data_IF_595225877417
#
_entry.id   IF_595225877417
#
_cell.length_a   1.000
_cell.length_b   1.000
_cell.length_c   1.000
_cell.angle_alpha   90.00
_cell.angle_beta   90.00
_cell.angle_gamma   90.00
#
_symmetry.space_group_name_H-M   'P 1'
#
loop_
_entity.id
_entity.type
_entity.pdbx_description
1 polymer ?
#
# COMPACT_ATOMS: atom_id res chain seq x y z
N UNK A 1 -16.82 -17.76 4.76
CA UNK A 1 -16.14 -16.20 4.28
C UNK A 1 -15.33 -16.31 2.93
N UNK A 2 -15.63 -15.51 1.92
CA UNK A 2 -15.24 -15.86 1.03
C UNK A 2 -14.01 -14.37 0.87
N UNK A 3 -12.94 -14.69 0.11
CA UNK A 3 -11.77 -13.16 0.09
C UNK A 3 -11.33 -13.36 -1.49
N UNK A 4 -11.46 -12.26 -2.10
CA UNK A 4 -10.98 -11.96 -3.01
C UNK A 4 -10.02 -11.29 -3.71
N UNK A 5 -8.74 -11.13 -4.22
CA UNK A 5 -7.93 -10.56 -4.34
C UNK A 5 -7.41 -9.84 -5.84
N UNK A 6 -8.22 -8.79 -6.16
CA UNK A 6 -7.96 -8.08 -7.61
C UNK A 6 -7.75 -7.03 -7.71
N UNK A 7 -7.48 -6.29 -8.61
CA UNK A 7 -6.75 -4.54 -8.84
C UNK A 7 -8.27 -4.40 -8.67
N UNK A 8 -8.73 -2.59 -8.36
CA UNK A 8 -9.73 -2.02 -8.47
C UNK A 8 -10.01 -1.31 -9.91
N UNK A 9 -11.05 -1.43 -9.95
CA UNK A 9 -11.71 -0.76 -10.91
C UNK A 9 -12.23 0.87 -10.88
N UNK A 10 -12.26 1.48 -11.47
CA UNK A 10 -13.51 3.06 -11.51
C UNK A 10 -14.21 2.88 -10.77
N UNK A 11 -15.20 2.24 -10.52
CA UNK A 11 -16.71 1.77 -9.35
C UNK A 11 -16.28 1.57 -8.37
N UNK A 12 -15.26 1.25 -7.98
CA UNK A 12 -14.45 0.97 -6.46
C UNK A 12 -14.06 1.99 -6.43
N UNK A 13 -13.53 3.01 -6.78
CA UNK A 13 -13.23 4.61 -6.23
C UNK A 13 -13.84 4.79 -5.11
N UNK A 14 -15.43 4.56 -4.80
CA UNK A 14 -15.97 5.64 -3.66
C UNK A 14 -15.66 4.40 -2.38
N UNK A 15 -15.61 3.34 -2.67
CA UNK A 15 -15.25 2.32 -1.66
C UNK A 15 -13.66 2.44 -1.27
N UNK A 16 -12.81 2.41 -1.84
CA UNK A 16 -11.78 2.69 -1.74
C UNK A 16 -11.42 4.39 -0.92
N UNK A 17 -12.24 4.99 -1.28
CA UNK A 17 -12.21 6.42 -0.78
C UNK A 17 -12.92 6.35 0.80
N UNK A 18 -12.99 5.41 1.00
CA UNK A 18 -14.14 5.29 2.28
C UNK A 18 -13.37 4.63 3.21
N UNK A 19 -12.55 3.43 2.93
CA UNK A 19 -11.66 2.63 3.09
C UNK A 19 -10.26 3.63 3.29
N UNK A 20 -9.52 4.46 3.05
CA UNK A 20 -9.02 5.78 2.92
C UNK A 20 -9.01 6.54 4.13
N UNK A 21 -10.28 7.18 3.96
CA UNK A 21 -10.51 7.77 5.42
C UNK A 21 -10.11 6.82 6.71
N UNK A 22 -10.98 5.75 6.64
CA UNK A 22 -10.95 4.94 7.70
C UNK A 22 -9.46 4.69 7.94
N UNK A 23 -8.75 3.97 7.14
CA UNK A 23 -7.14 4.11 7.46
C UNK A 23 -6.38 5.02 7.96
N UNK A 24 -6.82 6.60 7.45
CA UNK A 24 -6.09 7.99 8.11
C UNK A 24 -6.47 7.84 9.76
N UNK A 25 -7.88 6.96 10.23
CA UNK A 25 -8.47 7.56 11.15
C UNK A 25 -8.20 6.65 12.27
N UNK A 26 -8.32 4.83 11.66
CA UNK A 26 -7.51 4.27 12.68
C UNK A 26 -5.90 3.41 12.87
N UNK A 27 -5.37 3.87 11.79
CA UNK A 27 -3.74 3.93 11.90
C UNK A 27 -3.17 5.12 11.38
N UNK A 28 -3.49 5.97 11.62
CA UNK A 28 -2.69 7.64 11.49
C UNK A 28 -0.76 7.29 11.53
N UNK A 29 -0.57 6.66 12.24
CA UNK A 29 1.30 6.48 12.50
C UNK A 29 1.20 5.30 11.41
N UNK A 30 0.72 4.89 10.48
CA UNK A 30 1.04 4.16 9.15
C UNK A 30 1.38 4.77 8.00
N UNK A 31 0.74 6.38 7.94
CA UNK A 31 0.62 6.74 6.54
C UNK A 31 1.77 7.95 6.79
N UNK A 32 1.83 8.57 5.95
CA UNK A 32 2.60 9.98 5.75
C UNK A 32 1.79 11.35 5.86
N UNK A 33 0.75 10.92 5.14
CA UNK A 33 -0.27 11.83 4.92
C UNK A 33 -1.75 11.78 6.33
N UNK A 34 -2.11 13.10 6.17
CA UNK A 34 -3.48 13.01 7.43
C UNK A 34 -4.11 12.85 6.89
N UNK A 35 -5.17 13.18 7.71
CA UNK A 35 -6.69 13.11 7.16
C UNK A 35 -7.28 14.37 6.80
N UNK A 36 -6.17 15.59 8.01
CA UNK A 36 -6.85 16.22 7.57
C UNK A 36 -6.49 16.90 5.99
N UNK A 37 -5.25 16.42 5.72
CA UNK A 37 -4.69 16.75 4.51
C UNK A 37 -5.49 15.98 3.09
N UNK A 38 -5.73 14.75 3.25
CA UNK A 38 -6.36 14.16 2.23
C UNK A 38 -7.86 14.47 2.21
N UNK A 39 -8.44 14.87 3.32
CA UNK A 39 -9.36 15.60 2.94
C UNK A 39 -9.87 16.60 2.39
N UNK A 40 -8.87 17.59 2.23
CA UNK A 40 -8.60 19.22 1.86
C UNK A 40 -8.87 19.23 0.20
N UNK A 41 -8.56 17.48 -0.45
CA UNK A 41 -8.84 18.19 -1.81
C UNK A 41 -10.06 18.02 -2.52
N UNK A 42 -9.99 18.84 -3.36
CA UNK A 42 -11.76 18.71 -3.94
C UNK A 42 -11.86 17.28 -4.94
N UNK A 43 -13.33 16.89 -4.90
CA UNK A 43 -13.73 15.74 -5.79
C UNK A 43 -12.30 14.43 -5.32
N UNK A 44 -12.16 13.92 -4.44
CA UNK A 44 -11.12 12.92 -3.49
C UNK A 44 -11.66 11.49 -4.98
N UNK A 45 -12.58 11.48 -4.76
CA UNK A 45 -13.12 9.93 -5.64
C UNK A 45 -13.15 10.33 -7.27
N UNK A 46 -13.01 11.69 -7.65
CA UNK A 46 -12.69 11.92 -8.58
C UNK A 46 -11.20 11.31 -8.96
N UNK A 47 -10.34 11.97 -8.33
CA UNK A 47 -9.07 11.82 -8.35
C UNK A 47 -8.29 10.36 -8.05
N UNK A 48 -9.47 9.45 -8.02
CA UNK A 48 -8.88 8.17 -7.14
C UNK A 48 -9.15 7.52 -8.62
N UNK A 49 -10.59 7.72 -9.72
CA UNK A 49 -10.85 6.84 -10.45
C UNK A 49 -9.39 7.24 -11.99
N UNK A 50 -9.01 8.75 -11.44
CA UNK A 50 -8.28 8.99 -12.72
C UNK A 50 -7.04 8.33 -12.37
N UNK A 51 -6.61 8.07 -11.16
CA UNK A 51 -5.50 7.37 -10.27
C UNK A 51 -5.34 5.67 -11.15
N UNK A 52 -6.70 5.22 -10.74
CA UNK A 52 -6.98 3.81 -11.02
C UNK A 52 -6.57 3.60 -12.30
N UNK A 53 -7.01 4.70 -13.69
CA UNK A 53 -7.12 4.51 -14.99
C UNK A 53 -5.08 4.80 -15.37
N UNK A 54 -4.50 5.24 -14.48
CA UNK A 54 -3.30 5.19 -14.68
C UNK A 54 -2.01 3.55 -15.37
N UNK A 55 -1.27 3.87 -16.25
CA UNK A 55 -0.69 2.53 -16.66
C UNK A 55 0.42 2.12 -15.79
N UNK A 56 1.09 2.95 -14.84
CA UNK A 56 2.26 2.69 -14.08
C UNK A 56 1.60 2.68 -12.21
N UNK A 57 0.17 2.68 -12.45
CA UNK A 57 -0.46 2.58 -10.89
C UNK A 57 -1.36 1.40 -10.54
N UNK A 58 -1.37 0.88 -9.97
CA UNK A 58 -2.22 -0.97 -9.40
C UNK A 58 -2.48 -0.53 -8.49
N UNK A 59 -3.62 -0.44 -7.78
CA UNK A 59 -4.71 -0.73 -6.71
C UNK A 59 -5.26 -2.02 -6.73
N UNK A 60 -4.36 -3.02 -5.12
CA UNK A 60 -5.12 -4.01 -5.46
C UNK A 60 -5.97 -3.99 -4.25
N UNK A 61 -7.19 -4.63 -4.05
CA UNK A 61 -8.16 -4.96 -3.21
C UNK A 61 -7.82 -5.80 -2.49
N UNK A 62 -8.61 -6.60 -1.20
CA UNK A 62 -8.94 -7.27 -0.84
C UNK A 62 -10.41 -7.00 -0.74
N UNK A 63 -11.43 -7.81 -1.32
CA UNK A 63 -12.80 -8.17 -1.04
C UNK A 63 -13.23 -9.02 -0.03
N UNK A 64 -13.59 -9.10 1.06
CA UNK A 64 -14.37 -10.12 1.81
C UNK A 64 -15.65 -9.90 1.78
N UNK A 65 -16.75 -11.00 1.70
CA UNK A 65 -18.05 -11.22 1.25
C UNK A 65 -18.59 -9.69 0.57
N UNK A 66 -17.63 -9.70 -0.05
CA UNK A 66 -18.21 -8.35 -1.37
C UNK A 66 -17.57 -7.10 -0.94
N UNK A 67 -17.43 -6.94 0.51
CA UNK A 67 -16.55 -5.60 0.60
C UNK A 67 -15.27 -5.04 0.80
N UNK A 68 -14.59 -4.11 -0.40
CA UNK A 68 -13.22 -3.56 0.55
C UNK A 68 -12.85 -3.28 1.62
N UNK A 69 -11.92 -4.63 2.03
CA UNK A 69 -11.68 -4.42 3.43
C UNK A 69 -9.62 -4.11 3.53
N UNK A 70 -9.48 -4.40 2.73
CA UNK A 70 -7.77 -4.30 2.34
C UNK A 70 -7.04 -3.66 1.23
N UNK A 71 -6.13 -2.99 0.92
CA UNK A 71 -5.53 -2.21 -0.30
C UNK A 71 -4.06 -2.29 -0.05
N UNK A 72 -3.70 -2.20 -1.25
CA UNK A 72 -2.08 -1.76 -1.46
C UNK A 72 -1.62 -1.29 -2.68
N UNK A 73 -1.30 -0.26 -3.17
CA UNK A 73 -0.57 0.14 -4.74
C UNK A 73 0.70 0.11 -4.62
N UNK A 74 1.20 -0.94 -5.75
CA UNK A 74 1.78 -0.89 -7.06
C UNK A 74 2.25 0.28 -7.54
N UNK A 75 3.19 0.74 -7.37
CA UNK A 75 3.65 1.86 -8.39
C UNK A 75 4.72 1.73 -9.00
N UNK A 76 4.84 1.53 -10.76
CA UNK A 76 6.08 1.48 -11.36
C UNK A 76 6.13 2.68 -11.57
N UNK A 77 7.72 2.61 -11.60
CA UNK A 77 8.83 4.10 -12.52
C UNK A 77 8.75 4.28 -13.86
N UNK A 78 8.61 5.50 -14.38
CA UNK A 78 8.18 5.86 -15.43
C UNK A 78 9.52 6.09 -16.23
N UNK A 79 10.42 6.43 -15.91
CA UNK A 79 11.80 6.98 -16.00
C UNK A 79 12.12 5.38 -16.92
N UNK A 80 12.95 6.07 -17.61
CA UNK A 80 13.80 4.67 -18.33
C UNK A 80 15.16 3.81 -17.55
N UNK A 81 15.49 4.26 -16.96
CA UNK A 81 16.80 3.84 -15.88
C UNK A 81 16.25 3.28 -14.63
N UNK A 82 15.01 3.50 -14.67
CA UNK A 82 14.84 2.97 -13.32
C UNK A 82 12.63 2.13 -13.31
N UNK A 83 12.81 2.30 -14.56
CA UNK A 83 11.19 1.39 -15.23
C UNK A 83 10.97 -0.18 -14.71
N UNK A 84 12.33 -0.49 -14.22
CA UNK A 84 12.52 -1.88 -13.81
C UNK A 84 11.76 -2.20 -12.13
N UNK A 85 11.63 -1.52 -11.41
CA UNK A 85 11.63 -1.00 -10.40
C UNK A 85 9.91 -0.90 -10.05
N UNK A 86 9.39 -1.53 -9.10
CA UNK A 86 8.11 -1.09 -8.32
C UNK A 86 7.75 -0.77 -6.64
N UNK A 87 7.46 0.05 -6.29
CA UNK A 87 7.14 0.92 -5.17
C UNK A 87 5.85 0.40 -5.03
N UNK A 88 5.62 -0.33 -3.71
CA UNK A 88 4.51 -1.01 -3.07
C UNK A 88 4.10 0.43 -1.99
N UNK A 89 3.22 0.88 -2.09
CA UNK A 89 2.41 1.58 -0.82
C UNK A 89 1.02 1.79 -0.64
N UNK A 90 0.64 2.70 0.78
CA UNK A 90 -0.59 2.88 1.07
C UNK A 90 -1.27 1.42 1.43
N UNK A 91 -0.05 0.74 1.87
CA UNK A 91 -1.20 -0.86 2.65
C UNK A 91 -1.95 -0.60 3.47
N UNK A 92 -2.83 -0.79 3.61
CA UNK A 92 -3.77 -0.98 5.13
C UNK A 92 -4.85 -2.66 4.56
N UNK A 93 -4.82 -3.02 6.00
CA UNK A 93 -6.64 -3.92 6.19
C UNK A 93 -7.14 -3.87 7.30
N UNK A 94 -8.51 -3.34 7.03
CA UNK A 94 -9.54 -2.86 7.98
C UNK A 94 -9.84 -3.73 9.62
N UNK A 95 -9.61 -3.34 10.78
CA UNK A 95 -9.85 -3.66 12.06
C UNK A 95 -11.03 -5.13 11.37
N UNK A 96 -11.72 -5.03 10.34
CA UNK A 96 -12.63 -5.55 10.58
C UNK A 96 -11.91 -7.50 9.65
N UNK A 97 -11.40 -7.34 8.88
CA UNK A 97 -10.81 -8.17 8.63
C UNK A 97 -9.21 -8.37 8.63
N UNK A 98 -8.46 -8.33 9.82
CA UNK A 98 -7.50 -8.33 10.56
C UNK A 98 -7.61 -10.04 10.88
N UNK A 99 -6.73 -10.43 11.01
CA UNK A 99 -6.55 -12.12 11.21
C UNK A 99 -7.03 -13.08 10.18
N UNK A 100 -7.43 -12.64 9.37
CA UNK A 100 -7.79 -13.51 8.01
C UNK A 100 -6.80 -13.59 6.65
N UNK A 101 -5.39 -12.82 7.27
CA UNK A 101 -4.66 -13.58 6.23
C UNK A 101 -4.94 -12.43 5.11
N UNK A 102 -5.50 -11.50 5.04
CA UNK A 102 -5.78 -10.31 3.90
C UNK A 102 -4.14 -9.60 3.43
N UNK A 103 -3.38 -8.79 4.65
CA UNK A 103 -2.53 -8.35 4.46
C UNK A 103 -1.34 -9.01 3.38
N UNK A 104 -0.82 -10.45 4.18
CA UNK A 104 -0.59 -11.15 3.16
C UNK A 104 -0.69 -11.69 1.74
N UNK A 105 -2.16 -11.94 1.61
CA UNK A 105 -2.48 -12.21 0.21
C UNK A 105 -2.76 -11.11 -0.48
N UNK A 106 -3.14 -9.64 -0.41
CA UNK A 106 -2.65 -8.81 -1.16
C UNK A 106 -1.25 -8.56 -1.52
N UNK A 107 -0.03 -8.45 -0.39
CA UNK A 107 1.36 -8.92 -0.55
C UNK A 107 1.81 -9.71 -1.79
N UNK A 108 1.09 -11.10 -1.44
CA UNK A 108 1.52 -12.38 -2.45
C UNK A 108 0.85 -12.09 -3.96
N UNK A 109 -0.23 -11.38 -3.97
CA UNK A 109 -0.64 -11.58 -5.15
C UNK A 109 -0.02 -9.67 -6.07
N UNK A 110 0.64 -8.95 -5.57
CA UNK A 110 1.62 -7.73 -6.18
C UNK A 110 2.47 -8.40 -6.41
N UNK A 111 3.26 -9.88 -5.46
CA UNK A 111 4.67 -10.20 -5.69
C UNK A 111 3.93 -10.93 -7.49
N UNK A 112 2.84 -12.25 -7.50
CA UNK A 112 2.66 -12.92 -8.33
C UNK A 112 2.55 -12.21 -9.39
N UNK A 113 1.66 -11.07 -9.93
CA UNK A 113 1.64 -9.66 -10.43
C UNK A 113 2.85 -9.39 -11.52
N UNK A 114 3.94 -8.75 -10.20
CA UNK A 114 5.27 -8.72 -10.74
C UNK A 114 5.87 -9.68 -11.37
N UNK A 115 6.13 -11.01 -10.98
CA UNK A 115 6.77 -11.80 -11.66
C UNK A 115 6.32 -12.45 -13.08
N UNK A 116 4.81 -11.88 -13.23
CA UNK A 116 4.51 -12.14 -14.56
C UNK A 116 4.72 -10.93 -15.46
N UNK A 117 5.25 -9.72 -15.39
CA UNK A 117 5.61 -8.35 -16.10
C UNK A 117 7.03 -8.89 -15.84
N UNK A 118 7.75 -9.19 -17.10
CA UNK A 118 9.25 -9.82 -17.78
C UNK A 118 10.44 -8.18 -17.18
N UNK A 119 9.69 -7.02 -17.37
CA UNK A 119 10.59 -5.97 -17.28
C UNK A 119 10.72 -5.51 -15.57
N UNK A 120 10.10 -6.00 -15.02
CA UNK A 120 10.31 -5.82 -13.73
C UNK A 120 10.96 -6.93 -13.01
N UNK A 121 12.28 -6.23 -12.36
CA UNK A 121 13.27 -6.86 -11.17
C UNK A 121 13.22 -6.44 -10.04
N UNK A 122 12.32 -5.56 -9.85
CA UNK A 122 12.28 -5.30 -7.73
C UNK A 122 11.16 -4.77 -7.60
N UNK A 123 10.78 -5.06 -6.50
CA UNK A 123 9.72 -4.32 -5.27
C UNK A 123 10.54 -3.57 -4.19
N UNK A 124 10.20 -2.42 -4.17
CA UNK A 124 10.64 -1.52 -2.78
C UNK A 124 9.52 -1.03 -2.12
N UNK A 125 9.62 -1.50 -1.07
CA UNK A 125 8.60 -0.49 -0.10
C UNK A 125 9.41 0.13 1.63
N UNK A 126 8.68 1.20 2.26
CA UNK A 126 8.74 1.43 3.27
C UNK A 126 8.01 1.37 4.50
N UNK A 127 8.80 0.96 5.40
CA UNK A 127 7.94 0.70 6.70
C UNK A 127 8.61 1.53 7.90
N UNK A 128 7.48 2.30 8.77
CA UNK A 128 7.80 2.77 9.68
C UNK A 128 8.44 1.84 10.65
N UNK A 129 9.28 2.01 11.29
CA UNK A 129 10.22 1.09 12.84
C UNK A 129 8.95 0.55 13.84
N UNK A 130 7.94 1.89 13.96
CA UNK A 130 6.74 1.81 14.82
C UNK A 130 5.85 0.77 14.47
N UNK A 131 5.54 0.28 13.39
CA UNK A 131 4.96 -0.22 12.58
C UNK A 131 5.76 -2.03 12.41
N UNK A 132 5.92 -2.70 13.40
CA UNK A 132 6.75 -3.63 13.94
C UNK A 132 5.35 -5.36 13.07
N UNK A 133 4.54 -5.08 12.88
CA UNK A 133 3.64 -5.94 12.61
C UNK A 133 3.15 -6.33 10.85
N UNK A 134 3.88 -5.01 10.34
CA UNK A 134 4.13 -4.94 8.89
C UNK A 134 5.51 -5.60 8.58
N UNK A 135 6.36 -5.00 9.28
CA UNK A 135 7.77 -5.08 9.11
C UNK A 135 7.96 -6.57 9.05
N UNK A 136 7.34 -7.42 10.34
CA UNK A 136 7.39 -8.84 10.18
C UNK A 136 6.90 -9.56 9.00
N UNK A 137 5.78 -9.52 8.62
CA UNK A 137 5.29 -9.33 7.54
C UNK A 137 6.17 -9.44 6.13
N UNK A 138 6.97 -8.47 5.90
CA UNK A 138 7.23 -8.09 4.85
C UNK A 138 8.63 -8.90 4.42
N UNK A 139 9.40 -9.31 5.89
CA UNK A 139 10.37 -9.67 6.01
C UNK A 139 9.79 -11.26 5.66
N UNK A 140 8.80 -12.12 6.38
CA UNK A 140 8.22 -13.33 6.06
C UNK A 140 8.43 -13.50 4.64
N UNK A 141 7.57 -12.45 3.72
CA UNK A 141 7.29 -12.71 2.54
C UNK A 141 8.90 -12.40 1.59
N UNK A 142 9.77 -12.22 2.19
CA UNK A 142 10.55 -12.14 1.62
C UNK A 142 11.57 -10.63 1.31
N UNK A 143 11.24 -9.75 1.91
CA UNK A 143 11.40 -8.37 1.66
C UNK A 143 12.83 -8.45 2.71
N UNK A 144 14.06 -7.40 2.40
CA UNK A 144 15.20 -7.64 2.79
C UNK A 144 15.23 -5.64 3.12
N UNK A 145 16.13 -5.45 4.48
CA UNK A 145 16.51 -3.89 4.55
C UNK A 145 17.32 -3.85 4.14
N UNK A 146 17.44 -2.90 3.28
CA UNK A 146 18.64 -1.86 2.25
C UNK A 146 19.39 -1.00 3.71
N UNK A 147 18.21 -0.16 4.31
CA UNK A 147 18.10 1.02 4.84
C UNK A 147 17.58 1.45 5.51
N UNK A 148 17.82 2.56 6.24
CA UNK A 148 17.05 3.01 7.51
C UNK A 148 17.35 4.44 6.99
N UNK A 149 15.92 4.99 6.99
CA UNK A 149 15.55 6.65 6.56
C UNK A 149 15.90 7.10 8.05
N UNK A 150 16.76 7.61 8.56
CA UNK A 150 16.73 8.66 10.19
C UNK A 150 15.46 9.86 9.61
N UNK A 151 15.00 9.79 10.78
CA UNK A 151 13.70 10.69 11.24
C UNK A 151 12.86 10.96 10.09
N UNK A 152 12.41 10.01 9.65
CA UNK A 152 11.86 10.09 8.00
C UNK A 152 10.63 10.85 8.07
N UNK A 153 9.72 10.66 9.07
CA UNK A 153 8.27 11.62 9.51
C UNK A 153 8.69 11.82 11.12
N UNK A 154 7.83 12.93 10.93
CA UNK A 154 7.41 13.45 12.77
C UNK A 154 5.69 12.84 12.95
N UNK A 155 5.76 12.03 13.89
CA UNK A 155 4.87 12.23 14.39
C UNK A 155 3.51 13.17 14.85
N UNK A 156 2.11 12.77 15.41
CA UNK A 156 1.86 13.49 16.15
C UNK A 156 1.81 14.59 16.96
N UNK A 157 2.76 13.71 18.29
CA UNK A 157 3.43 14.14 19.28
C UNK A 157 4.56 14.99 19.13
N UNK A 158 4.96 14.82 17.91
CA UNK A 158 6.42 15.56 17.50
C UNK A 158 7.45 14.81 17.91
N UNK A 159 7.50 13.23 17.96
CA UNK A 159 8.39 12.30 18.21
C UNK A 159 8.93 12.27 16.27
N UNK A 160 10.18 12.18 15.97
CA UNK A 160 10.44 11.46 14.60
C UNK A 160 10.57 9.78 14.73
N UNK A 161 10.07 9.20 13.86
CA UNK A 161 9.84 8.04 13.68
C UNK A 161 10.93 7.77 12.38
N UNK A 162 11.85 6.87 12.60
CA UNK A 162 12.09 6.11 11.70
C UNK A 162 11.80 5.14 10.61
N UNK A 163 12.12 4.85 9.15
CA UNK A 163 11.58 4.04 8.35
C UNK A 163 12.71 3.29 7.75
N UNK A 164 12.12 1.36 7.33
CA UNK A 164 13.38 0.77 7.31
C UNK A 164 12.83 0.80 5.58
N UNK A 165 13.76 1.11 5.02
CA UNK A 165 14.32 0.92 3.23
C UNK A 165 13.96 -0.67 3.05
N UNK A 166 13.11 -1.15 2.73
CA UNK A 166 13.26 -2.66 2.03
C UNK A 166 12.70 -3.21 0.35
N UNK A 167 13.73 -4.48 -0.11
CA UNK A 167 13.59 -4.68 -1.31
C UNK A 167 13.47 -5.94 -1.49
N UNK A 168 12.38 -6.31 -2.72
CA UNK A 168 12.31 -7.92 -3.08
C UNK A 168 12.49 -8.02 -4.33
N UNK A 169 13.69 -9.16 -4.67
CA UNK A 169 14.37 -9.08 -5.59
C UNK A 169 13.71 -10.26 -6.52
N UNK A 170 12.99 -9.86 -7.81
CA UNK A 170 12.08 -10.28 -8.47
C UNK A 170 12.77 -11.93 -9.35
#
# INVERSE_FOLDING_TARGET
MTMEIRLLEEQDAKEYWALRKEALTQDPGAFGETYTEATSHDNPVERIEKTIKRDHEHIFGAFIDERLLGIATLTIDTTVKTQHRGYIGSVYVSPDARGNGAGAAIMKAIIAWAHAHDHLEKLDLGVFTSNQRAFELYKKLGFEVIGVDKKSIRDEDGAFIDEYLMTYLL
#
